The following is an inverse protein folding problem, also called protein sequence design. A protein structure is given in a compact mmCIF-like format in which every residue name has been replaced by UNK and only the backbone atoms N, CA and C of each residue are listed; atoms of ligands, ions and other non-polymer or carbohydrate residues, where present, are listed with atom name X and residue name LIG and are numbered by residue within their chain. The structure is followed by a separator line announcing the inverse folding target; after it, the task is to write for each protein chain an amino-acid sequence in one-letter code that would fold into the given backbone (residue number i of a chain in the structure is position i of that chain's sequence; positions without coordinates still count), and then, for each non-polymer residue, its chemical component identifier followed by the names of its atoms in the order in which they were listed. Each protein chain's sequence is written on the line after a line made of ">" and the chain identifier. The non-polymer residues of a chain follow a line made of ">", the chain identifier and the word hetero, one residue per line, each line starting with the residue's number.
data_IF_190021211045
#
_entry.id   IF_190021211045
#
_cell.length_a   1.000
_cell.length_b   1.000
_cell.length_c   1.000
_cell.angle_alpha   90.00
_cell.angle_beta   90.00
_cell.angle_gamma   90.00
#
_symmetry.space_group_name_H-M   'P 1'
#
loop_
_entity.id
_entity.type
_entity.pdbx_description
1 polymer ?
#
# COMPACT_ATOMS: atom_id res chain seq x y z
N UNK A 1 -13.08 41.80 -40.83
CA UNK A 1 -12.24 40.79 -42.21
C UNK A 1 -13.11 39.17 -42.21
N UNK A 2 -13.96 39.50 -42.80
CA UNK A 2 -14.40 37.97 -43.01
C UNK A 2 -13.41 36.86 -43.97
N UNK A 3 -13.22 35.81 -43.92
CA UNK A 3 -12.84 34.80 -44.34
C UNK A 3 -13.39 34.32 -45.64
N UNK A 4 -12.82 33.97 -46.81
CA UNK A 4 -12.76 32.30 -47.23
C UNK A 4 -11.63 31.76 -47.97
N UNK A 5 -11.23 31.11 -47.59
CA UNK A 5 -11.03 29.61 -48.02
C UNK A 5 -10.74 29.54 -50.42
N UNK A 6 -10.31 29.30 -51.33
CA UNK A 6 -9.98 28.36 -52.39
C UNK A 6 -9.25 27.43 -52.35
N UNK A 7 -10.07 26.37 -52.32
CA UNK A 7 -9.07 24.93 -53.19
C UNK A 7 -9.44 24.69 -55.10
N UNK A 8 -8.47 24.08 -54.97
CA UNK A 8 -8.97 23.26 -56.34
C UNK A 8 -8.01 23.41 -57.77
N UNK A 9 -6.82 22.74 -58.04
CA UNK A 9 -6.76 22.71 -59.59
C UNK A 9 -6.67 21.38 -59.63
N UNK A 10 -7.18 19.84 -60.19
CA UNK A 10 -7.13 19.49 -61.41
C UNK A 10 -5.66 19.80 -61.71
N UNK A 11 -5.34 18.83 -63.27
CA UNK A 11 -5.95 17.24 -62.96
C UNK A 11 -4.65 16.84 -63.92
N UNK A 12 -3.72 16.10 -64.15
CA UNK A 12 -3.25 15.49 -65.88
C UNK A 12 -3.11 13.89 -65.37
N UNK A 13 -4.17 13.37 -66.65
CA UNK A 13 -3.50 11.48 -66.90
C UNK A 13 -2.81 11.63 -67.94
N UNK A 14 -2.03 11.11 -68.09
CA UNK A 14 -1.40 10.36 -69.61
C UNK A 14 -1.29 8.74 -69.09
N UNK A 15 -1.84 8.44 -70.44
CA UNK A 15 -2.33 6.34 -70.29
C UNK A 15 -0.83 5.77 -70.86
N UNK A 16 -0.84 4.42 -70.75
CA UNK A 16 -0.76 3.77 -71.03
C UNK A 16 0.99 3.10 -71.27
N UNK A 17 1.31 1.57 -70.87
CA UNK A 17 1.71 0.17 -71.41
C UNK A 17 2.20 -0.88 -70.97
N UNK A 18 1.44 -1.42 -70.55
CA UNK A 18 1.60 -3.00 -70.79
C UNK A 18 2.66 -3.73 -70.07
N UNK A 19 1.83 -4.89 -69.91
CA UNK A 19 2.48 -6.17 -69.39
C UNK A 19 3.55 -6.47 -68.47
N UNK A 20 3.70 -7.22 -67.59
CA UNK A 20 3.86 -8.76 -67.09
C UNK A 20 3.30 -9.07 -65.95
N UNK A 21 2.70 -10.08 -65.70
CA UNK A 21 2.12 -10.90 -64.60
C UNK A 21 3.62 -11.65 -64.47
N UNK A 22 4.30 -10.95 -63.35
CA UNK A 22 5.14 -11.83 -62.80
C UNK A 22 4.78 -12.14 -61.63
N UNK A 23 4.11 -13.36 -61.49
CA UNK A 23 4.02 -14.06 -59.85
C UNK A 23 4.97 -14.01 -59.47
N UNK A 24 5.26 -13.61 -57.90
CA UNK A 24 5.66 -13.70 -56.92
C UNK A 24 5.60 -14.45 -56.32
N UNK A 25 5.99 -15.59 -56.03
CA UNK A 25 5.86 -16.80 -55.37
C UNK A 25 5.89 -16.69 -54.23
N UNK A 26 4.83 -16.91 -53.03
CA UNK A 26 4.98 -16.27 -51.69
C UNK A 26 6.21 -16.89 -51.13
N UNK A 27 6.91 -15.55 -50.30
CA UNK A 27 8.00 -16.44 -49.15
C UNK A 27 6.68 -15.55 -47.85
N UNK A 28 6.14 -17.22 -47.51
CA UNK A 28 5.46 -16.92 -46.47
C UNK A 28 6.79 -17.47 -45.59
N UNK A 29 7.35 -16.01 -44.37
CA UNK A 29 7.90 -16.19 -43.51
C UNK A 29 7.67 -17.49 -42.71
N UNK A 30 7.86 -19.00 -41.97
CA UNK A 30 7.53 -19.90 -41.09
C UNK A 30 7.52 -18.90 -40.13
N UNK A 31 6.57 -18.96 -39.30
CA UNK A 31 6.81 -18.34 -37.91
C UNK A 31 7.56 -19.14 -37.12
N UNK A 32 8.82 -19.01 -35.96
CA UNK A 32 8.84 -19.90 -35.55
C UNK A 32 7.65 -20.73 -34.73
N UNK A 33 7.91 -21.81 -34.09
CA UNK A 33 6.72 -22.69 -33.40
C UNK A 33 6.21 -21.77 -32.16
N UNK A 34 5.36 -21.20 -32.19
CA UNK A 34 4.76 -20.56 -31.48
C UNK A 34 4.85 -21.48 -29.85
N UNK A 35 5.90 -21.23 -28.96
CA UNK A 35 6.53 -22.22 -27.88
C UNK A 35 4.61 -21.72 -26.78
N UNK A 36 4.27 -22.55 -26.62
CA UNK A 36 3.32 -22.47 -25.98
C UNK A 36 3.81 -21.90 -24.68
N UNK A 37 3.32 -20.48 -24.52
CA UNK A 37 3.68 -20.03 -23.01
C UNK A 37 2.61 -20.29 -22.45
N UNK A 38 2.96 -21.77 -21.44
CA UNK A 38 2.35 -22.12 -20.26
C UNK A 38 2.25 -21.17 -19.55
N UNK A 39 0.90 -20.43 -19.46
CA UNK A 39 0.10 -19.87 -18.75
C UNK A 39 1.05 -19.83 -17.11
N UNK A 40 1.13 -19.03 -16.64
CA UNK A 40 2.05 -19.30 -15.25
C UNK A 40 0.65 -19.36 -14.44
N UNK A 41 0.53 -20.62 -14.19
CA UNK A 41 -0.29 -20.81 -13.38
C UNK A 41 -0.21 -20.53 -12.32
N UNK A 42 -1.02 -19.93 -11.32
CA UNK A 42 -0.53 -19.21 -9.85
C UNK A 42 0.33 -20.10 -8.96
N UNK A 43 1.56 -19.81 -9.16
CA UNK A 43 2.63 -20.64 -8.32
C UNK A 43 2.58 -20.23 -6.99
N UNK A 44 1.90 -21.26 -6.55
CA UNK A 44 1.95 -21.44 -4.98
C UNK A 44 3.21 -21.14 -4.08
N UNK A 45 3.52 -19.92 -3.58
CA UNK A 45 4.42 -19.11 -2.95
C UNK A 45 5.28 -19.81 -2.07
N UNK A 46 6.33 -20.44 -2.17
CA UNK A 46 6.99 -21.00 -0.71
C UNK A 46 6.67 -19.89 0.26
N UNK A 47 6.50 -20.65 1.73
CA UNK A 47 6.12 -20.09 2.98
C UNK A 47 7.37 -19.06 3.22
N UNK A 48 8.71 -19.20 2.91
CA UNK A 48 9.93 -18.51 2.95
C UNK A 48 10.10 -17.59 1.82
N UNK A 49 9.45 -17.95 0.44
CA UNK A 49 9.07 -16.56 -0.08
C UNK A 49 7.98 -15.94 0.04
N UNK A 50 6.96 -16.23 1.13
CA UNK A 50 6.14 -15.45 0.82
C UNK A 50 6.26 -14.32 2.22
N UNK A 51 7.01 -14.85 3.32
CA UNK A 51 7.93 -14.14 4.14
C UNK A 51 8.54 -12.53 3.55
N UNK A 52 9.24 -13.53 2.68
CA UNK A 52 10.33 -12.24 1.92
C UNK A 52 9.76 -11.37 1.48
N UNK A 53 8.63 -11.48 0.33
CA UNK A 53 7.87 -10.84 0.02
C UNK A 53 6.76 -9.91 0.86
N UNK A 54 6.92 -10.36 1.97
CA UNK A 54 6.16 -9.16 2.84
C UNK A 54 6.92 -8.33 3.29
N UNK A 55 8.26 -8.89 3.94
CA UNK A 55 9.01 -8.14 4.26
C UNK A 55 9.38 -6.61 3.15
N UNK A 56 9.93 -7.33 1.90
CA UNK A 56 9.96 -6.35 1.20
C UNK A 56 8.58 -5.17 0.92
N UNK A 57 7.57 -5.73 0.71
CA UNK A 57 6.38 -5.38 1.11
C UNK A 57 6.02 -4.15 2.43
N UNK A 58 6.17 -4.64 3.38
CA UNK A 58 6.43 -3.84 4.45
C UNK A 58 7.57 -2.47 4.90
N UNK A 59 8.56 -3.14 3.82
CA UNK A 59 9.26 -2.18 4.28
C UNK A 59 9.35 -1.03 2.82
N UNK A 60 9.09 -1.17 1.71
CA UNK A 60 8.58 -0.06 0.42
C UNK A 60 7.37 0.10 0.67
N UNK A 61 6.07 -0.17 1.65
CA UNK A 61 5.35 0.16 1.53
C UNK A 61 5.01 1.16 3.36
N UNK A 62 6.04 2.00 3.69
CA UNK A 62 6.28 2.70 4.84
C UNK A 62 5.32 2.02 6.26
N UNK A 63 5.71 1.24 6.12
CA UNK A 63 4.76 0.02 7.54
C UNK A 63 5.64 0.59 8.62
N UNK A 64 7.37 0.65 8.53
CA UNK A 64 7.83 1.23 9.98
C UNK A 64 8.17 2.71 9.94
N UNK A 65 7.47 3.80 9.12
CA UNK A 65 7.50 5.10 9.69
C UNK A 65 6.43 5.07 10.65
N UNK A 66 5.43 4.33 10.73
CA UNK A 66 4.45 4.79 11.82
C UNK A 66 4.11 4.08 12.83
N UNK A 67 4.37 2.59 12.76
CA UNK A 67 4.30 1.17 13.57
C UNK A 67 5.54 0.69 14.21
N UNK A 68 6.82 1.59 13.80
CA UNK A 68 8.27 1.35 14.54
C UNK A 68 8.22 2.94 15.42
N UNK A 69 8.26 2.87 16.70
CA UNK A 69 8.81 4.05 17.71
C UNK A 69 10.41 4.49 17.19
N UNK A 70 10.58 5.81 16.71
CA UNK A 70 11.95 6.27 16.62
C UNK A 70 12.45 6.02 18.59
N UNK A 71 13.76 6.18 18.15
CA UNK A 71 14.36 6.58 19.35
C UNK A 71 15.39 7.84 19.02
N UNK A 72 15.95 8.61 20.04
CA UNK A 72 17.36 9.19 19.71
C UNK A 72 18.74 8.17 19.50
N UNK A 73 19.32 8.47 18.62
CA UNK A 73 20.49 7.67 18.64
C UNK A 73 21.79 9.24 18.10
N UNK A 74 22.64 8.48 17.97
CA UNK A 74 24.21 9.02 17.77
C UNK A 74 24.11 10.30 16.62
N UNK A 75 23.29 9.80 15.81
CA UNK A 75 23.00 10.94 14.75
C UNK A 75 21.87 11.77 14.71
N UNK A 76 20.96 11.48 15.36
CA UNK A 76 19.32 12.05 15.69
C UNK A 76 18.62 10.94 15.89
N UNK A 77 17.24 11.13 15.77
CA UNK A 77 16.24 10.30 15.54
C UNK A 77 16.40 9.08 14.55
N UNK A 78 16.36 7.89 14.96
CA UNK A 78 16.50 6.85 14.08
C UNK A 78 15.31 5.83 14.53
N UNK A 79 15.35 4.47 13.71
CA UNK A 79 13.95 3.69 13.96
C UNK A 79 14.58 2.98 15.12
N UNK A 80 13.93 2.84 16.14
CA UNK A 80 14.02 1.66 17.50
C UNK A 80 14.00 0.76 16.66
N UNK A 81 14.58 -0.44 15.92
CA UNK A 81 14.59 -1.40 15.32
C UNK A 81 14.63 -2.75 16.06
N UNK A 82 14.98 -2.45 17.87
CA UNK A 82 14.45 -3.27 19.31
C UNK A 82 12.78 -3.51 19.18
N UNK A 83 12.17 -2.26 18.73
CA UNK A 83 10.70 -2.45 19.10
C UNK A 83 9.98 -2.13 17.65
N UNK A 84 10.81 -2.83 16.56
CA UNK A 84 10.19 -2.93 15.06
C UNK A 84 8.85 -3.23 14.77
N UNK A 85 7.73 -2.49 14.56
CA UNK A 85 6.29 -2.33 14.22
C UNK A 85 5.51 -2.97 15.51
N UNK A 86 5.77 -2.26 17.22
CA UNK A 86 5.41 -2.68 17.81
C UNK A 86 4.00 -1.51 18.46
N UNK A 87 3.94 -0.55 17.30
CA UNK A 87 3.32 0.68 17.35
C UNK A 87 4.06 1.31 18.66
N UNK A 88 2.84 2.62 19.15
CA UNK A 88 3.18 4.01 19.92
C UNK A 88 3.52 2.93 21.87
N UNK A 89 4.55 3.48 21.93
CA UNK A 89 4.93 2.70 22.90
C UNK A 89 3.72 3.58 24.45
N UNK A 90 4.00 1.82 24.85
CA UNK A 90 2.63 2.04 26.10
C UNK A 90 3.06 3.14 27.07
N UNK A 91 4.80 3.48 27.45
CA UNK A 91 4.99 4.18 27.93
C UNK A 91 5.31 5.68 27.70
N UNK A 92 4.94 5.88 26.57
CA UNK A 92 4.96 7.45 25.80
C UNK A 92 3.82 8.14 26.51
N UNK A 93 3.49 8.94 27.23
CA UNK A 93 2.45 9.85 27.65
C UNK A 93 2.11 10.91 26.34
N UNK A 94 1.09 10.97 25.79
CA UNK A 94 0.76 11.64 24.56
C UNK A 94 -0.63 12.90 25.29
N UNK A 95 0.00 14.35 25.37
CA UNK A 95 -0.91 15.01 25.48
C UNK A 95 -1.64 15.59 24.21
N UNK A 96 -2.50 15.81 24.02
CA UNK A 96 -3.11 16.14 22.88
C UNK A 96 -2.97 17.48 22.58
N UNK A 97 -1.98 18.31 21.58
CA UNK A 97 -1.88 19.62 21.25
C UNK A 97 -3.17 20.41 21.37
N UNK A 98 -3.18 21.90 21.29
CA UNK A 98 -3.93 22.22 21.33
C UNK A 98 -4.19 22.84 20.11
N UNK A 99 -4.62 22.25 18.33
CA UNK A 99 -4.53 22.68 16.94
C UNK A 99 -5.60 23.78 16.84
N UNK A 100 -4.76 24.84 16.44
CA UNK A 100 -5.71 26.24 16.12
C UNK A 100 -6.77 26.70 14.88
N UNK A 101 -5.95 25.43 14.14
CA UNK A 101 -6.75 25.25 12.55
C UNK A 101 -6.90 24.04 12.05
N UNK A 102 -7.97 24.34 11.54
CA UNK A 102 -8.33 23.18 11.15
C UNK A 102 -7.26 22.53 10.09
N UNK A 103 -7.33 21.24 9.58
CA UNK A 103 -6.18 19.91 9.22
C UNK A 103 -4.95 19.98 9.47
N UNK A 104 -4.47 20.93 10.39
CA UNK A 104 -3.32 20.52 11.26
C UNK A 104 -2.65 19.08 11.21
N UNK A 105 -1.81 18.49 11.80
CA UNK A 105 -1.63 17.26 12.25
C UNK A 105 -0.49 17.52 12.69
N UNK A 106 -0.43 17.15 14.12
CA UNK A 106 1.21 17.25 15.06
C UNK A 106 1.03 15.62 15.37
N UNK A 107 2.43 15.32 15.21
CA UNK A 107 3.26 13.76 15.12
C UNK A 107 3.71 13.85 16.79
N UNK A 108 3.85 12.61 17.22
CA UNK A 108 4.38 12.49 18.67
C UNK A 108 6.19 12.28 17.98
N UNK A 109 6.96 12.84 18.85
CA UNK A 109 8.71 12.55 18.59
C UNK A 109 9.26 10.72 18.09
N UNK A 110 8.40 9.93 18.61
CA UNK A 110 8.21 8.22 18.18
C UNK A 110 7.82 8.67 16.83
N UNK A 111 6.86 9.09 15.95
CA UNK A 111 6.29 8.57 14.75
C UNK A 111 5.20 8.05 14.97
N UNK A 112 4.61 7.69 16.10
CA UNK A 112 3.53 6.89 16.47
C UNK A 112 2.11 7.25 16.99
N UNK A 113 2.50 8.67 17.71
CA UNK A 113 0.85 9.14 17.59
C UNK A 113 0.43 10.14 16.67
N UNK A 114 -0.44 10.44 16.36
CA UNK A 114 -1.17 11.32 15.66
C UNK A 114 -2.33 12.49 15.39
N UNK A 115 -1.91 13.64 15.96
CA UNK A 115 -3.07 14.41 16.79
C UNK A 115 -3.91 15.32 15.17
N UNK A 116 -5.57 15.02 15.14
CA UNK A 116 -5.85 15.76 14.18
C UNK A 116 -6.93 16.13 14.31
N UNK A 117 -8.15 16.76 13.25
CA UNK A 117 -10.11 16.64 13.86
C UNK A 117 -10.19 15.46 14.01
N UNK A 118 -9.53 14.37 14.21
CA UNK A 118 -10.13 13.03 14.61
C UNK A 118 -9.98 12.60 15.94
N UNK A 119 -9.22 13.69 16.47
CA UNK A 119 -8.13 13.13 17.88
C UNK A 119 -7.43 12.77 17.60
N UNK A 120 -6.70 11.60 18.60
CA UNK A 120 -5.44 11.23 18.75
C UNK A 120 -5.70 9.91 18.42
N UNK A 121 -4.88 9.59 17.21
CA UNK A 121 -4.89 8.00 16.96
C UNK A 121 -3.31 8.04 17.16
N UNK A 122 -3.23 6.49 17.57
CA UNK A 122 -2.01 5.84 18.15
C UNK A 122 -1.62 4.39 17.03
N UNK A 123 -0.65 4.48 16.49
CA UNK A 123 -0.42 3.40 15.95
C UNK A 123 -0.02 1.54 16.38
N UNK A 124 -1.10 0.88 16.12
CA UNK A 124 -0.94 -0.44 16.75
C UNK A 124 0.12 -1.02 16.76
N UNK A 125 0.49 -1.89 17.62
CA UNK A 125 1.47 -2.69 17.70
C UNK A 125 0.88 -3.89 16.49
N UNK A 126 1.86 -4.14 15.62
CA UNK A 126 1.63 -5.21 14.53
C UNK A 126 2.15 -6.64 14.81
N UNK A 127 2.91 -6.41 15.74
CA UNK A 127 3.91 -7.97 16.45
C UNK A 127 2.76 -8.94 16.77
N UNK A 128 3.20 -10.35 16.35
CA UNK A 128 2.23 -11.51 16.59
C UNK A 128 2.18 -11.59 18.16
N UNK A 129 2.08 -10.62 19.15
CA UNK A 129 1.59 -10.21 20.37
C UNK A 129 0.45 -11.17 20.46
N UNK A 130 -0.38 -11.96 21.29
CA UNK A 130 -1.47 -12.49 21.64
C UNK A 130 -2.42 -11.41 22.18
N UNK A 131 -1.98 -11.15 23.15
CA UNK A 131 -2.90 -10.26 23.97
C UNK A 131 -2.39 -8.54 23.80
N UNK A 132 -1.56 -8.17 22.82
CA UNK A 132 -1.67 -6.34 22.70
C UNK A 132 -1.00 -5.93 21.12
N UNK A 133 -1.16 -7.37 20.59
CA UNK A 133 -0.32 -7.82 18.88
C UNK A 133 -1.64 -7.90 18.10
N UNK A 134 -1.15 -8.37 16.70
CA UNK A 134 -2.37 -9.26 15.80
C UNK A 134 -2.09 -10.88 16.20
N UNK A 135 -1.68 -11.47 17.31
CA UNK A 135 -1.57 -12.77 17.55
C UNK A 135 -2.13 -13.70 17.44
N UNK A 136 -3.60 -13.11 17.60
CA UNK A 136 -5.19 -13.95 17.54
C UNK A 136 -5.42 -13.48 16.35
N UNK A 137 -5.21 -12.63 15.29
CA UNK A 137 -6.04 -12.80 14.14
C UNK A 137 -5.53 -13.76 12.97
N UNK A 138 -6.46 -14.09 12.30
CA UNK A 138 -6.32 -15.22 11.36
C UNK A 138 -6.04 -13.73 10.00
N UNK A 139 -5.51 -14.54 8.80
CA UNK A 139 -5.23 -14.39 8.04
C UNK A 139 -6.67 -13.16 7.17
N UNK A 140 -7.70 -13.98 6.95
CA UNK A 140 -9.42 -12.85 6.39
C UNK A 140 -8.90 -11.91 7.57
N UNK A 141 -9.43 -11.63 8.73
CA UNK A 141 -9.94 -10.86 9.65
C UNK A 141 -8.16 -9.49 8.97
N UNK A 142 -7.03 -10.04 8.82
CA UNK A 142 -6.40 -9.21 8.62
C UNK A 142 -6.63 -8.89 7.27
N UNK A 143 -6.67 -8.40 6.24
CA UNK A 143 -7.11 -8.63 4.60
C UNK A 143 -8.09 -7.90 4.51
N UNK A 144 -9.12 -8.37 5.55
CA UNK A 144 -10.49 -7.40 5.58
C UNK A 144 -10.37 -6.25 6.28
N UNK A 145 -9.66 -5.64 7.31
CA UNK A 145 -9.23 -4.73 8.06
C UNK A 145 -8.93 -3.89 7.03
N UNK A 146 -7.79 -4.35 6.18
CA UNK A 146 -7.07 -3.63 5.27
C UNK A 146 -8.19 -2.91 4.36
N UNK A 147 -9.00 -3.92 3.55
CA UNK A 147 -9.72 -3.50 2.53
C UNK A 147 -10.60 -2.64 2.80
N UNK A 148 -11.40 -2.74 4.21
CA UNK A 148 -12.56 -2.37 4.85
C UNK A 148 -12.35 -1.25 5.40
N UNK A 149 -10.98 -0.55 5.58
CA UNK A 149 -10.22 0.36 6.63
C UNK A 149 -11.00 0.26 8.35
N UNK A 150 -11.61 -0.92 8.70
CA UNK A 150 -12.47 -1.08 10.16
C UNK A 150 -11.89 -2.10 10.69
N UNK A 151 -11.53 -1.92 11.77
CA UNK A 151 -10.66 -2.70 12.83
C UNK A 151 -11.67 -3.93 12.75
N UNK A 152 -10.55 -5.13 12.28
CA UNK A 152 -11.10 -6.30 12.49
C UNK A 152 -12.39 -6.87 11.33
N UNK A 153 -12.12 -5.76 10.44
CA UNK A 153 -13.07 -5.78 9.35
C UNK A 153 -14.58 -5.41 9.35
N UNK A 154 -14.69 -4.48 10.93
CA UNK A 154 -16.44 -4.42 11.01
C UNK A 154 -16.16 -3.55 11.75
N UNK A 155 -15.06 -3.28 13.44
CA UNK A 155 -15.51 -2.60 14.23
C UNK A 155 -15.47 -1.08 13.95
N UNK A 156 -14.66 0.20 14.60
CA UNK A 156 -14.03 1.06 14.74
C UNK A 156 -13.49 1.44 12.83
N UNK A 157 -13.70 2.59 12.87
CA UNK A 157 -12.93 2.79 11.42
C UNK A 157 -11.38 3.12 11.97
N UNK A 158 -10.62 2.62 11.11
CA UNK A 158 -9.10 3.41 11.31
C UNK A 158 -8.72 4.34 10.78
N UNK A 159 -8.37 5.21 11.75
CA UNK A 159 -7.73 6.36 11.66
C UNK A 159 -7.24 7.19 10.56
N UNK A 160 -7.94 8.02 9.83
CA UNK A 160 -7.51 8.32 8.78
C UNK A 160 -6.35 8.85 8.28
N UNK A 161 -4.93 9.30 9.35
CA UNK A 161 -3.19 9.09 8.98
C UNK A 161 -2.80 7.66 8.26
N UNK A 162 -3.32 6.55 8.77
CA UNK A 162 -2.84 5.03 8.17
C UNK A 162 -3.58 4.97 6.61
N UNK A 163 -2.44 5.06 5.47
CA UNK A 163 -3.29 5.26 4.15
C UNK A 163 -3.87 3.80 3.91
N UNK A 164 -4.87 3.40 4.32
CA UNK A 164 -5.42 2.13 4.62
C UNK A 164 -5.96 2.00 2.74
N UNK A 165 -6.67 3.24 2.56
CA UNK A 165 -7.45 3.20 0.62
C UNK A 165 -6.48 2.53 -0.17
N UNK A 166 -4.95 3.42 -0.04
CA UNK A 166 -3.65 2.49 -0.87
C UNK A 166 -3.13 0.97 -0.84
N UNK A 167 -3.52 0.58 0.86
CA UNK A 167 -2.97 -0.75 1.17
C UNK A 167 -4.12 -2.03 0.25
N UNK A 168 -5.41 -1.12 0.39
CA UNK A 168 -6.99 -1.51 0.02
C UNK A 168 -7.01 -2.10 -1.38
N UNK A 169 -5.65 -1.46 -2.20
CA UNK A 169 -5.54 -1.67 -4.14
C UNK A 169 -4.84 -2.87 -4.18
N UNK A 170 -3.87 -3.95 -2.88
CA UNK A 170 -2.74 -4.50 -2.87
C UNK A 170 -3.09 -5.95 -3.85
N UNK A 171 -2.94 -6.84 -4.20
CA UNK A 171 -3.68 -7.53 -4.29
C UNK A 171 -3.22 -8.63 -2.99
N UNK A 172 -4.69 -9.75 -3.29
CA UNK A 172 -4.72 -10.24 -2.31
C UNK A 172 -3.22 -11.39 -1.86
N UNK A 173 -2.71 -11.55 -2.73
CA UNK A 173 -1.14 -12.77 -3.05
C UNK A 173 0.10 -11.31 -1.90
N UNK A 174 -0.20 -10.04 -2.38
CA UNK A 174 1.32 -9.28 -1.66
C UNK A 174 0.34 -8.60 -0.13
N UNK A 175 -0.98 -9.06 0.51
CA UNK A 175 -1.51 -9.12 1.84
C UNK A 175 -1.31 -10.15 2.30
N UNK A 176 -1.31 -11.12 1.83
CA UNK A 176 -1.27 -12.68 2.49
C UNK A 176 0.44 -12.70 2.67
N UNK A 177 0.81 -11.89 1.84
CA UNK A 177 2.64 -12.06 1.87
C UNK A 177 2.71 -11.10 3.21
N UNK A 178 2.03 -10.24 2.92
CA UNK A 178 2.62 -8.82 4.63
C UNK A 178 2.21 -9.52 5.43
N UNK A 179 0.42 -10.05 5.84
CA UNK A 179 0.30 -11.06 6.93
C UNK A 179 1.33 -12.07 7.48
N UNK A 180 2.09 -12.62 6.21
CA UNK A 180 3.12 -14.14 6.75
C UNK A 180 4.31 -13.41 7.53
N UNK A 181 4.29 -12.22 6.63
CA UNK A 181 5.37 -11.51 7.43
C UNK A 181 5.24 -10.61 9.09
N UNK A 182 4.60 -10.34 8.96
CA UNK A 182 4.12 -9.62 10.15
C UNK A 182 3.93 -10.76 11.50
N UNK A 183 3.83 -11.93 11.14
CA UNK A 183 3.35 -13.51 11.69
C UNK A 183 4.65 -14.00 12.36
N UNK A 184 6.14 -13.58 11.67
CA UNK A 184 6.96 -14.08 11.83
C UNK A 184 8.32 -13.28 12.39
N UNK A 185 7.43 -12.29 12.68
CA UNK A 185 8.41 -11.38 13.80
C UNK A 185 8.32 -12.07 15.09
N UNK A 186 9.19 -11.45 15.95
CA UNK A 186 9.46 -11.50 17.55
C UNK A 186 8.07 -10.62 18.19
N UNK A 187 7.70 -11.59 19.09
CA UNK A 187 6.11 -10.95 19.39
C UNK A 187 6.79 -9.90 20.54
N UNK A 188 6.31 -8.68 20.47
CA UNK A 188 6.29 -7.80 21.36
C UNK A 188 5.06 -7.10 22.21
N UNK A 189 4.95 -7.06 23.64
CA UNK A 189 3.94 -6.99 24.71
C UNK A 189 4.26 -5.47 24.54
N UNK A 190 2.59 -4.84 24.12
CA UNK A 190 2.88 -3.66 23.78
C UNK A 190 2.05 -3.29 24.02
N UNK A 191 1.06 -2.71 24.95
CA UNK A 191 -0.69 -2.33 25.11
C UNK A 191 -0.46 -0.77 24.53
N UNK A 192 -1.07 -0.48 23.23
CA UNK A 192 -1.37 1.12 23.01
C UNK A 192 -2.85 1.10 23.20
N UNK A 193 -2.34 2.80 23.35
CA UNK A 193 -3.76 3.27 23.84
C UNK A 193 -5.07 3.12 23.00
N UNK A 194 -6.13 3.88 23.39
CA UNK A 194 -7.34 3.77 22.85
C UNK A 194 -7.15 5.12 22.19
N UNK A 195 -7.44 5.10 20.69
CA UNK A 195 -7.46 6.33 19.86
C UNK A 195 -8.57 7.20 21.12
N UNK A 196 -8.13 8.77 21.18
CA UNK A 196 -8.81 9.73 22.15
C UNK A 196 -9.77 10.05 21.09
N UNK A 197 -10.85 10.43 21.08
CA UNK A 197 -11.54 11.48 20.22
C UNK A 197 -11.80 12.44 20.38
N UNK A 198 -11.89 13.78 19.30
CA UNK A 198 -11.61 15.05 19.41
C UNK A 198 -12.68 15.55 20.66
N UNK A 199 -12.30 16.77 21.03
CA UNK A 199 -13.17 17.39 22.08
C UNK A 199 -14.27 17.13 21.29
N UNK A 200 -15.46 16.91 22.39
CA UNK A 200 -16.68 17.05 21.53
C UNK A 200 -17.49 16.10 21.32
N UNK A 201 -17.06 15.23 20.82
CA UNK A 201 -17.40 14.05 20.08
C UNK A 201 -18.77 13.21 21.22
N UNK A 202 -19.68 13.07 21.05
CA UNK A 202 -20.25 11.79 21.73
C UNK A 202 -19.71 10.47 21.71
N UNK A 203 -19.15 9.82 22.37
CA UNK A 203 -19.33 8.08 22.22
C UNK A 203 -20.30 7.95 21.01
N UNK A 204 -19.80 6.72 20.15
CA UNK A 204 -20.19 5.80 19.50
C UNK A 204 -20.49 4.80 19.88
#
# INVERSE_FOLDING_TARGET
>A
MRIPRRDRWLMLATAGTICTMLWIAGCQSAQPPKETQTSSGAQTQSPANLVERGKYLVTVGGCDDCHTPFKMGANGPERDMSRRLSGHPASEKVTPPNLSQVWNVAVSATSTAFAGPWGVAFAANLTPDDETGIGVWDEQMFINTIRSGKHWGQGRPIAPIMPWHNYAQMSDEDLKAIFAFLKSLPPIKNEVPELIPPAGAKEQ
#
